data_IF_148830154372
#
_entry.id   IF_148830154372
#
_cell.length_a   1.000
_cell.length_b   1.000
_cell.length_c   1.000
_cell.angle_alpha   90.00
_cell.angle_beta   90.00
_cell.angle_gamma   90.00
#
_symmetry.space_group_name_H-M   'P 1'
#
loop_
_entity.id
_entity.type
_entity.pdbx_description
1 polymer ?
#
# COMPACT_ATOMS: atom_id res chain seq x y z
N UNK A 1 -9.68 3.77 35.82
CA UNK A 1 -9.24 3.03 35.24
C UNK A 1 -9.67 3.01 33.12
N UNK A 2 -8.92 3.42 32.45
CA UNK A 2 -9.18 4.45 30.99
C UNK A 2 -10.24 2.86 30.65
N UNK A 3 -11.35 2.89 29.86
CA UNK A 3 -12.07 2.19 29.15
C UNK A 3 -11.81 2.42 27.86
N UNK A 4 -12.52 1.62 26.83
CA UNK A 4 -12.43 1.59 25.29
C UNK A 4 -13.31 2.28 24.99
N UNK A 5 -14.53 2.79 25.78
CA UNK A 5 -15.15 3.45 25.50
C UNK A 5 -14.79 4.93 25.14
N UNK A 6 -14.22 5.62 26.32
CA UNK A 6 -13.31 6.53 26.23
C UNK A 6 -12.27 7.01 25.07
N UNK A 7 -11.69 5.82 24.74
CA UNK A 7 -10.64 5.68 23.56
C UNK A 7 -11.32 6.19 22.50
N UNK A 8 -12.59 5.11 22.20
CA UNK A 8 -13.64 5.40 21.12
C UNK A 8 -13.84 6.61 20.66
N UNK A 9 -14.12 7.27 22.15
CA UNK A 9 -14.50 9.32 21.70
C UNK A 9 -13.51 9.90 21.47
N UNK A 10 -12.14 9.88 21.72
CA UNK A 10 -10.97 10.22 21.59
C UNK A 10 -10.71 10.56 20.11
N UNK A 11 -10.21 8.76 19.75
CA UNK A 11 -10.75 9.04 18.26
C UNK A 11 -11.68 9.55 17.40
N UNK A 12 -12.66 9.37 17.64
CA UNK A 12 -13.72 10.16 16.95
C UNK A 12 -13.61 11.54 17.21
N UNK A 13 -13.08 12.33 18.28
CA UNK A 13 -12.68 13.51 18.24
C UNK A 13 -11.91 13.93 17.43
N UNK A 14 -10.48 13.32 17.03
CA UNK A 14 -9.64 13.50 16.18
C UNK A 14 -9.86 13.26 15.29
N UNK A 15 -10.71 12.72 14.49
CA UNK A 15 -11.21 12.12 13.28
C UNK A 15 -12.21 13.41 12.56
N UNK A 16 -12.81 13.65 13.69
CA UNK A 16 -13.73 15.03 13.03
C UNK A 16 -13.44 16.22 13.55
N UNK A 17 -12.35 16.39 14.65
CA UNK A 17 -11.99 17.60 14.59
C UNK A 17 -13.29 18.44 15.67
N UNK A 18 -14.29 18.08 16.11
CA UNK A 18 -15.80 18.68 16.03
C UNK A 18 -16.61 17.64 17.04
N UNK A 19 -16.41 18.17 17.94
CA UNK A 19 -17.17 17.35 19.53
C UNK A 19 -18.92 17.14 19.33
N UNK A 20 -19.48 17.70 18.36
CA UNK A 20 -20.90 16.94 17.82
C UNK A 20 -20.72 16.26 17.02
N UNK A 21 -20.16 16.60 15.97
CA UNK A 21 -19.27 15.17 14.67
C UNK A 21 -19.93 14.10 15.27
N UNK A 22 -18.90 13.83 15.82
CA UNK A 22 -17.84 12.89 17.16
C UNK A 22 -19.58 12.19 17.94
N UNK A 23 -19.94 12.88 18.51
CA UNK A 23 -20.61 12.57 19.48
C UNK A 23 -21.90 11.62 18.89
N UNK A 24 -22.41 12.42 17.42
CA UNK A 24 -23.43 11.95 16.11
C UNK A 24 -22.74 10.43 15.93
N UNK A 25 -21.39 10.23 15.98
CA UNK A 25 -20.90 9.11 15.31
C UNK A 25 -20.80 7.58 16.29
N UNK A 26 -20.70 8.53 17.28
CA UNK A 26 -20.50 7.43 18.91
C UNK A 26 -21.99 7.25 19.69
N UNK A 27 -23.01 7.76 18.48
CA UNK A 27 -24.69 7.56 19.05
C UNK A 27 -24.58 7.97 20.57
N UNK A 28 -24.14 9.03 21.21
CA UNK A 28 -24.12 9.47 22.28
C UNK A 28 -24.83 11.24 22.47
N UNK A 29 -25.12 11.88 23.39
CA UNK A 29 -25.02 13.35 23.55
C UNK A 29 -23.86 13.97 23.42
N UNK A 30 -23.29 14.79 22.86
CA UNK A 30 -22.34 15.81 22.85
C UNK A 30 -21.72 16.14 24.33
N UNK A 31 -22.88 16.39 25.49
CA UNK A 31 -22.29 16.19 26.91
C UNK A 31 -21.63 15.35 27.56
N UNK A 32 -22.11 14.16 27.16
CA UNK A 32 -21.58 12.76 27.37
C UNK A 32 -20.37 12.75 27.00
N UNK A 33 -20.06 12.45 25.88
CA UNK A 33 -18.65 12.84 24.94
C UNK A 33 -17.65 13.83 25.84
N UNK A 34 -18.44 14.76 25.79
CA UNK A 34 -17.31 15.45 26.58
C UNK A 34 -16.76 15.10 28.08
N UNK A 35 -17.84 14.68 28.59
CA UNK A 35 -17.31 14.43 29.91
C UNK A 35 -16.65 13.00 29.84
N UNK A 36 -16.68 12.51 29.12
CA UNK A 36 -16.15 10.95 28.97
C UNK A 36 -14.40 11.39 28.34
N UNK A 37 -14.36 12.46 27.39
CA UNK A 37 -12.83 13.17 27.19
C UNK A 37 -12.37 13.59 28.31
N UNK A 38 -13.06 14.39 29.17
CA UNK A 38 -12.77 14.89 30.10
C UNK A 38 -12.10 14.22 31.30
N UNK A 39 -12.61 13.12 31.79
CA UNK A 39 -12.50 12.34 32.55
C UNK A 39 -11.50 11.37 31.96
N UNK A 40 -10.84 11.00 30.50
CA UNK A 40 -10.11 10.39 30.17
C UNK A 40 -8.51 11.68 30.27
N UNK A 41 -8.91 12.53 30.24
CA UNK A 41 -7.74 13.61 30.54
C UNK A 41 -7.18 13.56 31.75
N UNK A 42 -8.50 14.04 32.25
CA UNK A 42 -8.41 13.62 34.20
C UNK A 42 -7.46 12.38 35.04
N UNK A 43 -7.64 10.96 33.93
CA UNK A 43 -7.23 9.72 33.97
C UNK A 43 -5.45 9.37 34.01
N UNK A 44 -5.55 10.22 32.52
CA UNK A 44 -4.16 10.33 32.14
C UNK A 44 -2.92 11.79 32.85
N UNK A 45 -4.13 12.66 33.78
CA UNK A 45 -3.47 13.93 33.98
C UNK A 45 -2.50 14.42 32.75
N UNK A 46 -3.42 14.86 31.30
CA UNK A 46 -2.77 15.40 30.21
C UNK A 46 -3.84 15.31 29.38
N UNK A 47 -3.71 16.50 28.85
CA UNK A 47 -4.76 17.38 27.44
C UNK A 47 -4.57 16.32 26.51
N UNK A 48 -5.12 15.70 25.87
CA UNK A 48 -5.18 15.17 24.51
C UNK A 48 -6.10 16.47 23.75
N UNK A 49 -6.74 16.99 23.50
CA UNK A 49 -7.10 18.09 22.99
C UNK A 49 -7.13 19.83 23.20
N UNK A 50 -7.05 20.56 22.65
CA UNK A 50 -6.86 22.35 23.17
C UNK A 50 -8.14 22.42 22.16
N UNK A 51 -9.31 23.12 23.39
CA UNK A 51 -10.61 23.73 22.93
C UNK A 51 -10.22 25.16 22.63
N UNK A 52 -10.66 25.73 21.90
CA UNK A 52 -11.27 26.55 21.50
C UNK A 52 -12.41 26.99 20.79
N UNK A 53 -13.26 28.47 21.20
CA UNK A 53 -14.41 28.39 21.06
C UNK A 53 -14.56 28.22 19.02
N UNK A 54 -13.86 28.21 18.08
CA UNK A 54 -13.57 27.98 16.84
C UNK A 54 -13.01 26.30 16.50
N UNK A 55 -12.09 26.13 16.83
CA UNK A 55 -11.43 24.60 16.35
C UNK A 55 -11.19 23.59 18.03
N UNK A 56 -11.00 22.25 17.36
CA UNK A 56 -10.69 21.12 18.29
C UNK A 56 -9.11 20.93 17.51
N UNK A 57 -7.70 21.46 18.63
CA UNK A 57 -6.74 21.10 18.14
C UNK A 57 -6.28 19.73 18.93
N UNK A 58 -5.37 18.91 18.04
CA UNK A 58 -4.92 17.97 18.70
C UNK A 58 -3.35 18.22 19.82
N UNK A 59 -3.32 17.87 20.85
CA UNK A 59 -2.11 18.56 21.50
C UNK A 59 -0.67 17.43 20.83
N UNK A 60 0.32 17.83 21.20
CA UNK A 60 1.05 17.11 20.96
C UNK A 60 1.81 15.41 21.54
N UNK A 61 1.52 15.61 22.29
CA UNK A 61 1.14 14.39 23.31
C UNK A 61 -0.28 13.50 23.01
N UNK A 62 -0.89 14.64 22.98
CA UNK A 62 -2.17 13.80 22.70
C UNK A 62 -2.06 13.13 20.62
N UNK A 63 -1.63 13.56 20.22
CA UNK A 63 -1.04 12.56 18.82
C UNK A 63 -0.72 11.22 19.31
N UNK A 64 0.29 11.67 20.06
CA UNK A 64 1.34 10.03 20.13
C UNK A 64 -0.08 9.07 21.45
N UNK A 65 -0.86 9.48 22.19
CA UNK A 65 -1.69 9.17 22.82
C UNK A 65 -3.04 8.56 22.25
N UNK A 66 -3.33 9.14 20.91
CA UNK A 66 -4.66 8.52 20.05
C UNK A 66 -3.86 7.77 19.16
N UNK A 67 -2.47 7.81 18.79
CA UNK A 67 -1.70 6.42 17.91
C UNK A 67 -1.69 5.21 19.01
N UNK A 68 -1.59 5.19 20.01
CA UNK A 68 -1.55 4.22 21.23
C UNK A 68 -2.95 3.92 21.01
N UNK A 69 -3.99 4.44 21.23
CA UNK A 69 -5.70 4.20 21.38
C UNK A 69 -6.32 3.61 20.27
N UNK A 70 -5.13 3.53 18.98
CA UNK A 70 -5.35 2.88 17.66
C UNK A 70 -5.25 1.40 17.65
N UNK A 71 -3.65 1.29 18.22
CA UNK A 71 -3.30 0.00 18.55
C UNK A 71 -3.93 -0.86 19.62
N UNK A 72 -4.76 -0.15 20.50
CA UNK A 72 -5.40 -1.06 21.63
C UNK A 72 -6.87 -1.85 21.13
N UNK A 73 -7.50 -0.98 20.13
CA UNK A 73 -8.64 -1.14 19.12
C UNK A 73 -8.25 -2.46 18.62
N UNK A 74 -6.87 -2.14 17.54
CA UNK A 74 -6.76 -3.38 16.84
C UNK A 74 -6.08 -4.36 17.56
N UNK A 75 -5.61 -4.44 18.76
CA UNK A 75 -5.64 -5.65 19.46
C UNK A 75 -6.67 -6.75 20.10
N UNK A 76 -7.69 -5.52 20.16
CA UNK A 76 -9.24 -5.92 21.01
C UNK A 76 -9.90 -6.17 19.66
N UNK A 77 -9.69 -5.74 18.32
CA UNK A 77 -10.70 -6.48 17.05
C UNK A 77 -9.82 -7.97 16.73
N UNK A 78 -8.16 -7.91 16.79
CA UNK A 78 -7.40 -9.52 16.62
C UNK A 78 -8.06 -10.34 17.29
N UNK A 79 -8.50 -9.93 18.83
CA UNK A 79 -9.03 -11.06 19.77
C UNK A 79 -10.30 -11.95 19.73
N UNK A 80 -11.07 -10.88 18.89
CA UNK A 80 -12.98 -11.58 18.37
C UNK A 80 -12.30 -11.92 16.86
N UNK A 81 -11.51 -11.78 16.02
CA UNK A 81 -10.80 -12.33 15.06
C UNK A 81 -10.32 -13.95 15.31
N UNK A 82 -9.33 -14.18 16.59
CA UNK A 82 -8.53 -15.10 16.58
C UNK A 82 -9.92 -16.01 17.60
N UNK A 83 -11.35 -15.50 18.27
CA UNK A 83 -11.92 -16.58 18.85
C UNK A 83 -13.13 -17.22 17.25
N UNK A 84 -12.95 -16.70 16.39
CA UNK A 84 -13.81 -17.02 15.41
C UNK A 84 -13.09 -17.65 14.42
N UNK A 85 -11.81 -17.17 14.14
CA UNK A 85 -10.93 -17.61 12.87
C UNK A 85 -10.84 -19.18 12.91
N UNK A 86 -11.05 -19.64 13.37
CA UNK A 86 -10.66 -21.63 13.75
C UNK A 86 -11.51 -22.08 12.47
N UNK A 87 -12.43 -21.67 12.03
CA UNK A 87 -13.17 -22.58 10.97
C UNK A 87 -13.30 -22.44 10.25
N UNK A 88 -12.91 -21.64 9.00
CA UNK A 88 -13.00 -21.58 7.89
C UNK A 88 -11.72 -20.34 7.12
N UNK A 89 -10.83 -20.55 6.23
CA UNK A 89 -10.26 -19.74 5.55
C UNK A 89 -10.53 -18.70 4.87
N UNK A 90 -10.23 -17.49 5.17
CA UNK A 90 -10.95 -16.34 4.22
C UNK A 90 -12.61 -16.17 4.74
N UNK A 91 -13.25 -16.64 5.57
CA UNK A 91 -13.96 -16.22 5.93
C UNK A 91 -14.68 -15.02 6.39
N UNK A 92 -14.13 -14.30 7.12
CA UNK A 92 -14.21 -12.67 7.22
C UNK A 92 -14.02 -11.33 6.18
N UNK A 93 -14.11 -10.36 6.08
CA UNK A 93 -14.09 -9.22 5.44
C UNK A 93 -12.47 -8.92 5.40
N UNK A 94 -11.51 -8.67 4.66
CA UNK A 94 -10.13 -8.46 4.49
C UNK A 94 -9.97 -7.23 3.75
N UNK A 95 -9.38 -6.04 4.35
CA UNK A 95 -8.89 -5.19 3.25
C UNK A 95 -7.35 -5.06 3.05
N UNK A 96 -6.90 -4.60 2.34
CA UNK A 96 -5.87 -5.41 1.42
C UNK A 96 -5.45 -4.13 0.81
N UNK A 97 -4.20 -3.11 1.20
CA UNK A 97 -3.48 -2.03 1.04
C UNK A 97 -3.12 -2.44 -0.36
N UNK A 98 -2.60 -2.10 -1.42
CA UNK A 98 -1.37 -2.15 -2.47
C UNK A 98 -1.08 -1.45 -2.94
N UNK A 99 -0.09 -1.02 -3.65
CA UNK A 99 0.59 0.38 -4.06
C UNK A 99 0.46 0.45 -5.59
N UNK A 100 0.63 1.49 -6.03
CA UNK A 100 -0.40 2.01 -7.09
C UNK A 100 0.61 1.15 -8.69
N UNK A 101 1.96 0.92 -8.52
CA UNK A 101 2.44 0.61 -9.51
C UNK A 101 2.46 -0.98 -9.18
N UNK A 102 1.37 -1.72 -8.17
CA UNK A 102 0.89 -3.12 -8.20
C UNK A 102 -0.26 -3.45 -8.53
N UNK A 103 -1.59 -2.19 -8.13
CA UNK A 103 -2.63 -2.81 -8.11
C UNK A 103 -3.33 -3.27 -9.85
N UNK A 104 -3.22 -2.47 -10.39
CA UNK A 104 -3.76 -2.03 -11.62
C UNK A 104 -3.38 -3.52 -12.72
N UNK A 105 -2.06 -3.64 -12.08
CA UNK A 105 -1.77 -4.85 -13.36
C UNK A 105 -1.53 -6.74 -12.51
N UNK A 106 -1.60 -6.21 -10.98
CA UNK A 106 -1.69 -7.57 -10.12
C UNK A 106 -3.03 -8.20 -9.89
N UNK A 107 -4.64 -7.36 -9.96
CA UNK A 107 -5.45 -7.53 -9.45
C UNK A 107 -6.36 -8.51 -10.70
N UNK A 108 -6.48 -7.80 -11.58
CA UNK A 108 -6.76 -8.37 -12.91
C UNK A 108 -6.55 -10.24 -12.72
N UNK A 109 -4.85 -10.11 -12.65
CA UNK A 109 -4.87 -11.71 -12.76
C UNK A 109 -4.70 -12.74 -11.38
N UNK A 110 -5.25 -11.95 -10.51
CA UNK A 110 -5.32 -12.80 -9.33
C UNK A 110 -6.79 -12.72 -8.63
N UNK A 111 -7.43 -12.33 -9.12
CA UNK A 111 -9.37 -12.14 -8.47
C UNK A 111 -10.12 -12.95 -9.29
N UNK A 112 -10.17 -13.20 -10.79
CA UNK A 112 -10.82 -14.60 -10.81
C UNK A 112 -10.37 -15.48 -10.10
N UNK A 113 -9.27 -15.99 -9.95
CA UNK A 113 -8.87 -17.29 -9.06
C UNK A 113 -9.60 -17.29 -7.60
N UNK A 114 -9.06 -16.06 -7.33
CA UNK A 114 -9.65 -15.92 -5.46
C UNK A 114 -10.85 -16.05 -5.50
N UNK A 115 -11.81 -15.31 -6.27
CA UNK A 115 -13.47 -15.19 -6.71
C UNK A 115 -13.94 -16.70 -6.79
N UNK A 116 -13.42 -17.16 -7.61
CA UNK A 116 -13.37 -19.03 -8.08
C UNK A 116 -13.09 -20.03 -6.70
N UNK A 117 -12.31 -19.94 -6.20
CA UNK A 117 -11.82 -20.51 -4.65
C UNK A 117 -12.61 -20.19 -3.36
N UNK A 118 -13.05 -18.47 -3.74
CA UNK A 118 -13.35 -18.29 -2.37
C UNK A 118 -14.41 -17.42 -2.48
N UNK A 119 -15.67 -17.81 -3.25
CA UNK A 119 -17.39 -17.08 -3.53
C UNK A 119 -17.88 -15.91 -2.69
N UNK A 120 -17.06 -16.16 -1.63
CA UNK A 120 -17.99 -15.40 -0.32
C UNK A 120 -17.16 -14.46 0.27
N UNK A 121 -15.97 -14.32 -0.05
CA UNK A 121 -14.50 -13.88 0.73
C UNK A 121 -14.70 -12.31 0.25
N UNK A 122 -15.13 -11.25 1.53
CA UNK A 122 -15.15 -10.01 1.01
C UNK A 122 -13.95 -9.20 0.98
N UNK A 123 -13.59 -9.16 -0.33
CA UNK A 123 -12.06 -8.24 -0.22
C UNK A 123 -12.42 -6.95 -0.64
N UNK A 124 -11.60 -5.60 -0.04
CA UNK A 124 -11.91 -4.70 -0.16
C UNK A 124 -10.71 -3.74 -0.51
N UNK A 125 -9.68 -3.23 -1.59
CA UNK A 125 -8.65 -2.98 -1.60
C UNK A 125 -8.43 -1.53 -1.73
N UNK A 126 -7.69 -0.76 -1.50
CA UNK A 126 -6.32 0.48 -0.77
C UNK A 126 -5.76 0.57 -1.66
N UNK A 127 -5.68 1.50 -2.65
CA UNK A 127 -4.57 2.56 -3.55
C UNK A 127 -3.84 3.58 -2.43
N UNK A 128 -2.55 3.23 -2.16
CA UNK A 128 -1.28 4.22 -1.19
C UNK A 128 -0.12 3.98 -1.65
N UNK A 129 0.74 5.12 -1.50
CA UNK A 129 2.41 5.07 -1.40
C UNK A 129 2.51 3.88 -0.19
N UNK A 130 3.72 3.46 -0.39
CA UNK A 130 4.18 2.47 0.66
C UNK A 130 4.05 2.51 2.09
N UNK A 131 4.71 3.83 2.88
CA UNK A 131 5.20 4.65 3.56
C UNK A 131 3.51 4.78 4.10
N UNK A 132 2.75 4.81 3.59
CA UNK A 132 1.00 5.51 4.08
C UNK A 132 0.66 3.74 4.36
N UNK A 133 0.53 2.80 3.73
CA UNK A 133 0.17 1.40 3.37
C UNK A 133 0.69 1.02 4.95
N UNK A 134 2.07 0.60 5.02
CA UNK A 134 2.65 0.31 6.36
C UNK A 134 2.14 1.15 7.35
N UNK A 135 1.94 2.29 7.53
CA UNK A 135 1.34 3.16 8.42
C UNK A 135 -0.31 2.43 9.31
N UNK A 136 -1.05 2.33 8.17
CA UNK A 136 -2.09 1.75 8.37
C UNK A 136 -2.18 -0.03 8.72
N UNK A 137 -1.21 -0.41 8.17
CA UNK A 137 -0.82 -2.00 8.37
C UNK A 137 -0.56 -2.14 10.29
N UNK A 138 0.37 -1.15 10.59
CA UNK A 138 0.88 -0.67 11.86
C UNK A 138 -0.42 -0.76 13.02
N UNK A 139 -1.02 0.69 12.68
CA UNK A 139 -2.33 0.66 13.38
C UNK A 139 -3.48 0.09 13.18
N UNK A 140 -3.67 -0.83 12.45
CA UNK A 140 -4.74 -2.26 11.93
C UNK A 140 -5.78 -1.20 11.64
N UNK A 141 -5.75 -0.14 10.70
CA UNK A 141 -6.60 0.68 10.04
C UNK A 141 -6.95 -0.91 8.32
N UNK A 142 -5.67 -1.05 8.14
CA UNK A 142 -6.30 -2.09 7.16
C UNK A 142 -5.29 -3.73 7.72
N UNK A 143 -5.63 -4.91 6.84
CA UNK A 143 -5.53 -5.95 7.24
C UNK A 143 -4.03 -6.10 6.81
N UNK A 144 -3.58 -6.09 5.59
CA UNK A 144 -2.15 -6.55 5.28
C UNK A 144 -2.18 -5.25 4.02
N UNK A 145 -0.55 -5.48 3.47
CA UNK A 145 -0.76 -4.22 2.52
C UNK A 145 0.37 -5.35 1.41
N UNK A 146 -0.07 -5.38 0.34
CA UNK A 146 1.03 -5.74 -0.78
C UNK A 146 2.02 -4.32 -1.41
N UNK A 147 3.20 -4.68 -0.82
CA UNK A 147 4.55 -3.87 -1.30
C UNK A 147 5.51 -4.11 -1.97
N UNK A 148 6.41 -3.52 -2.76
CA UNK A 148 7.74 -3.98 -3.32
C UNK A 148 8.78 -3.94 -2.58
N UNK A 149 9.72 -5.27 -2.23
CA UNK A 149 10.99 -4.85 -1.47
C UNK A 149 11.86 -4.21 -2.00
N UNK A 150 13.14 -3.28 -2.02
CA UNK A 150 13.77 -3.22 -0.97
C UNK A 150 12.70 -2.16 -0.04
N UNK A 151 12.31 -2.43 1.06
CA UNK A 151 11.71 -1.61 2.27
C UNK A 151 12.09 -1.54 3.59
N UNK A 152 11.92 -0.74 3.95
CA UNK A 152 12.11 -0.79 5.38
C UNK A 152 10.70 -1.19 6.38
N UNK A 153 10.98 -2.53 7.39
CA UNK A 153 9.41 -2.86 7.44
C UNK A 153 9.12 -2.88 8.89
N UNK A 154 9.80 -2.27 9.42
CA UNK A 154 10.32 -1.81 11.37
C UNK A 154 9.15 -2.13 11.76
N UNK A 155 9.35 -3.84 12.39
CA UNK A 155 8.40 -4.47 13.26
C UNK A 155 6.94 -4.90 12.53
N UNK A 156 7.18 -5.49 11.60
CA UNK A 156 6.19 -5.66 10.67
C UNK A 156 6.88 -7.17 9.62
N UNK A 157 5.94 -7.88 9.37
CA UNK A 157 6.35 -9.39 8.38
C UNK A 157 6.34 -8.93 7.30
N UNK A 158 7.23 -9.82 6.57
CA UNK A 158 6.57 -9.94 4.81
C UNK A 158 6.31 -11.31 4.53
N UNK A 159 5.41 -11.80 4.02
CA UNK A 159 5.44 -13.09 3.14
C UNK A 159 5.71 -12.97 1.68
N UNK A 160 7.05 -13.23 1.10
CA UNK A 160 7.24 -12.97 -0.15
C UNK A 160 6.51 -13.60 -1.43
N UNK A 161 5.66 -13.30 -2.06
CA UNK A 161 4.98 -14.27 -2.84
C UNK A 161 5.05 -13.66 -4.65
N UNK A 162 6.24 -13.15 -5.43
CA UNK A 162 6.24 -13.12 -6.26
C UNK A 162 7.70 -12.16 -6.62
N UNK A 163 8.54 -12.55 -7.47
CA UNK A 163 9.49 -11.56 -8.18
C UNK A 163 9.04 -11.39 -9.22
N UNK A 164 10.23 -10.21 -9.72
CA UNK A 164 9.89 -9.87 -11.06
C UNK A 164 11.09 -8.76 -11.93
N UNK A 165 11.18 -8.39 -12.97
CA UNK A 165 11.86 -7.48 -13.58
C UNK A 165 11.63 -6.50 -13.86
N UNK A 166 12.28 -5.55 -14.52
CA UNK A 166 11.52 -4.03 -15.21
C UNK A 166 12.06 -4.27 -16.71
N UNK A 167 11.38 -3.45 -17.56
CA UNK A 167 11.63 -3.40 -18.93
C UNK A 167 11.50 -1.70 -19.12
N UNK A 168 12.39 -1.35 -20.03
CA UNK A 168 12.27 0.16 -20.33
C UNK A 168 12.03 -0.05 -21.51
N UNK A 169 10.29 0.61 -21.58
CA UNK A 169 9.24 1.06 -22.19
C UNK A 169 9.94 2.55 -23.19
N UNK A 170 9.90 2.57 -24.76
CA UNK A 170 10.01 3.13 -25.38
C UNK A 170 8.97 3.38 -26.69
N UNK A 171 8.62 4.14 -27.34
CA UNK A 171 8.15 4.32 -28.55
C UNK A 171 8.28 3.18 -29.74
N UNK A 172 7.28 2.67 -30.65
CA UNK A 172 7.78 1.67 -31.58
C UNK A 172 8.46 1.91 -32.59
N UNK A 173 8.39 2.78 -32.68
CA UNK A 173 9.33 3.82 -34.37
C UNK A 173 10.63 4.57 -33.56
N UNK A 174 10.93 4.33 -32.87
CA UNK A 174 12.12 4.46 -32.08
C UNK A 174 13.38 3.94 -32.43
N UNK A 175 14.27 4.57 -32.18
CA UNK A 175 16.05 3.60 -32.45
C UNK A 175 16.29 2.16 -31.83
N UNK A 176 15.25 2.06 -30.66
CA UNK A 176 15.27 0.73 -29.46
C UNK A 176 14.40 -0.10 -30.50
N UNK A 177 13.60 0.01 -31.38
CA UNK A 177 12.61 -1.38 -31.86
C UNK A 177 13.02 -2.18 -32.42
N UNK A 178 14.68 -2.54 -32.45
CA UNK A 178 15.34 -3.97 -32.72
C UNK A 178 16.18 -4.68 -31.90
N UNK A 179 16.09 -3.98 -30.40
CA UNK A 179 17.04 -3.73 -29.96
C UNK A 179 16.44 -5.00 -28.63
N UNK A 180 17.01 -5.91 -27.88
CA UNK A 180 17.10 -7.22 -27.50
C UNK A 180 16.77 -7.26 -26.04
N UNK A 181 17.88 -6.05 -25.42
CA UNK A 181 17.95 -5.59 -24.18
C UNK A 181 18.42 -4.42 -24.11
N UNK A 182 18.33 -3.56 -22.84
CA UNK A 182 18.95 -2.62 -22.86
C UNK A 182 20.12 -2.22 -21.46
N UNK A 183 20.83 -1.59 -21.52
CA UNK A 183 21.96 -1.00 -20.11
C UNK A 183 21.41 -0.17 -19.58
N UNK A 184 21.21 -0.01 -17.81
CA UNK A 184 21.19 1.06 -17.47
C UNK A 184 21.72 2.62 -17.91
N UNK A 185 23.11 1.94 -18.63
CA UNK A 185 24.14 3.43 -19.06
C UNK A 185 23.48 3.97 -20.12
N UNK A 186 22.63 3.06 -20.90
CA UNK A 186 22.62 3.27 -22.09
C UNK A 186 20.88 3.68 -21.90
N UNK A 187 19.98 3.43 -21.18
CA UNK A 187 18.71 3.70 -20.89
C UNK A 187 18.82 5.34 -20.21
N UNK A 188 19.84 5.91 -19.96
CA UNK A 188 19.79 7.13 -19.05
C UNK A 188 20.46 8.35 -19.97
N UNK A 189 21.06 7.51 -20.96
CA UNK A 189 21.45 8.49 -22.41
C UNK A 189 20.03 8.90 -22.70
N UNK A 190 18.89 9.05 -22.57
CA UNK A 190 17.86 9.17 -23.04
C UNK A 190 16.88 9.94 -22.13
N UNK A 191 15.83 10.92 -22.29
CA UNK A 191 14.99 11.27 -20.94
C UNK A 191 14.13 10.10 -20.50
N UNK A 192 14.57 10.26 -19.10
CA UNK A 192 13.71 8.99 -18.18
C UNK A 192 12.64 9.79 -17.80
N UNK A 193 11.32 9.09 -17.64
CA UNK A 193 10.52 9.44 -16.93
C UNK A 193 10.08 8.47 -15.77
N UNK A 194 10.19 8.96 -14.28
CA UNK A 194 10.25 8.37 -13.06
C UNK A 194 9.17 9.24 -12.69
N UNK A 195 8.19 8.21 -11.41
CA UNK A 195 7.62 8.62 -10.69
C UNK A 195 8.18 9.39 -9.89
N UNK A 196 7.36 10.32 -8.82
CA UNK A 196 7.87 11.66 -7.92
C UNK A 196 7.57 10.27 -6.49
N UNK A 197 8.71 11.58 -6.01
CA UNK A 197 8.60 11.17 -4.47
C UNK A 197 7.44 10.72 -3.68
N UNK A 198 8.04 9.37 -3.00
CA UNK A 198 7.07 8.56 -2.31
C UNK A 198 6.85 7.02 -3.20
N UNK A 199 7.07 6.90 -4.42
CA UNK A 199 6.98 6.10 -4.83
C UNK A 199 7.96 4.97 -4.99
N UNK A 200 7.88 4.12 -4.26
CA UNK A 200 9.18 2.86 -3.91
C UNK A 200 9.70 2.27 -5.45
N UNK A 201 9.08 2.56 -6.60
CA UNK A 201 9.36 1.81 -8.06
C UNK A 201 10.88 2.78 -8.02
N UNK A 202 10.47 4.33 -8.17
CA UNK A 202 11.42 5.47 -8.79
C UNK A 202 12.95 4.85 -7.71
N UNK A 203 12.82 4.19 -6.61
CA UNK A 203 14.07 4.16 -5.72
C UNK A 203 14.52 2.96 -6.12
N UNK A 204 13.85 1.97 -6.39
CA UNK A 204 14.34 0.56 -6.78
C UNK A 204 15.13 0.72 -8.27
N UNK A 205 14.73 1.41 -9.11
CA UNK A 205 14.67 1.83 -10.75
C UNK A 205 16.46 2.22 -10.58
N UNK A 206 16.43 3.32 -9.60
CA UNK A 206 17.62 4.07 -9.24
C UNK A 206 18.70 2.93 -8.57
N UNK A 207 18.17 2.10 -7.29
CA UNK A 207 19.16 1.05 -7.23
C UNK A 207 19.93 0.36 -8.24
N UNK A 208 19.07 -0.33 -9.02
CA UNK A 208 19.14 -1.34 -9.67
C UNK A 208 20.51 -0.82 -11.28
N UNK A 209 19.96 0.61 -11.06
CA UNK A 209 20.86 0.99 -12.02
C UNK A 209 22.11 1.71 -11.57
N UNK A 210 21.87 1.55 -10.60
CA UNK A 210 23.22 2.20 -9.55
C UNK A 210 23.34 3.84 -10.03
N UNK A 211 22.57 4.51 -10.06
CA UNK A 211 22.34 5.84 -10.26
C UNK A 211 22.25 6.73 -9.83
N UNK A 212 22.64 8.02 -9.09
CA UNK A 212 22.20 9.16 -8.65
C UNK A 212 20.59 9.77 -9.30
N UNK A 213 19.67 10.33 -7.91
CA UNK A 213 18.84 11.24 -8.73
C UNK A 213 19.12 12.62 -9.27
N UNK A 214 20.08 12.95 -9.69
CA UNK A 214 20.81 14.39 -10.23
C UNK A 214 20.64 14.14 -11.88
N UNK A 215 20.29 12.73 -12.68
CA UNK A 215 20.22 12.77 -14.16
C UNK A 215 18.42 12.29 -14.52
N UNK A 216 17.44 13.12 -13.31
CA UNK A 216 16.21 12.71 -13.65
C UNK A 216 15.08 13.74 -13.57
N UNK A 217 14.97 14.06 -15.16
CA UNK A 217 13.71 15.11 -15.05
C UNK A 217 12.62 14.48 -14.98
N UNK A 218 12.18 14.66 -13.43
CA UNK A 218 11.27 14.67 -12.29
C UNK A 218 10.31 15.59 -13.03
N UNK A 219 9.60 16.23 -13.74
CA UNK A 219 8.52 16.81 -13.68
C UNK A 219 6.97 16.35 -13.59
N UNK A 220 6.87 15.29 -13.46
CA UNK A 220 5.94 14.50 -12.91
C UNK A 220 5.51 13.98 -11.61
N UNK A 221 5.20 14.51 -10.61
CA UNK A 221 5.22 14.58 -9.81
C UNK A 221 4.33 13.61 -9.17
N UNK A 222 2.78 13.54 -9.41
CA UNK A 222 1.79 13.39 -9.46
C UNK A 222 1.04 12.27 -10.37
N UNK A 223 2.02 11.84 -11.53
CA UNK A 223 1.65 10.81 -12.30
C UNK A 223 1.69 9.45 -12.39
N UNK A 224 0.63 8.81 -12.55
CA UNK A 224 0.94 7.59 -12.43
C UNK A 224 1.99 6.50 -13.41
N UNK A 225 2.22 5.36 -13.13
CA UNK A 225 2.65 4.58 -14.26
C UNK A 225 2.35 4.44 -15.18
N UNK A 226 1.21 4.13 -15.38
CA UNK A 226 0.59 4.29 -16.97
C UNK A 226 -0.13 5.54 -17.77
N UNK A 227 0.53 6.82 -16.59
CA UNK A 227 0.45 8.44 -17.02
C UNK A 227 1.81 7.74 -18.24
N UNK A 228 2.83 8.07 -17.45
CA UNK A 228 4.08 7.73 -17.87
C UNK A 228 4.32 6.95 -19.21
N UNK A 229 4.27 5.26 -19.24
CA UNK A 229 3.73 4.75 -20.59
C UNK A 229 3.11 5.29 -21.67
N UNK A 230 1.80 6.19 -21.42
CA UNK A 230 1.34 6.93 -22.35
C UNK A 230 2.55 7.80 -22.89
N UNK A 231 2.56 8.42 -22.07
CA UNK A 231 4.37 9.88 -22.66
C UNK A 231 4.95 8.41 -23.33
N UNK A 232 5.51 7.91 -23.30
CA UNK A 232 6.71 7.16 -23.58
C UNK A 232 6.20 6.80 -24.72
N UNK A 233 4.38 6.45 -25.12
CA UNK A 233 4.34 6.06 -26.38
C UNK A 233 4.29 6.86 -27.29
N UNK A 234 4.75 7.90 -26.83
CA UNK A 234 4.31 9.47 -27.77
C UNK A 234 5.39 9.97 -27.79
N UNK A 235 6.66 9.35 -27.68
CA UNK A 235 8.30 9.60 -27.92
C UNK A 235 8.51 10.73 -26.69
N UNK A 236 7.48 11.31 -25.86
CA UNK A 236 8.11 12.18 -24.92
C UNK A 236 8.72 11.57 -23.74
N UNK A 237 9.81 10.68 -23.79
CA UNK A 237 10.67 10.20 -23.41
C UNK A 237 10.44 8.39 -23.28
N UNK A 238 11.49 7.69 -22.15
CA UNK A 238 11.21 6.40 -21.56
C UNK A 238 10.84 6.42 -20.30
N UNK A 239 10.41 4.91 -20.09
CA UNK A 239 10.06 4.74 -18.55
C UNK A 239 10.60 3.41 -18.48
N UNK A 240 10.41 2.95 -16.99
CA UNK A 240 10.49 1.74 -16.96
C UNK A 240 9.16 1.42 -16.19
N UNK A 241 8.78 -0.06 -16.60
CA UNK A 241 7.65 -0.89 -16.00
C UNK A 241 8.13 -2.42 -15.62
N UNK A 242 7.27 -2.24 -14.49
CA UNK A 242 7.72 -4.33 -14.09
C UNK A 242 7.04 -5.13 -15.22
N UNK A 243 7.75 -6.09 -15.04
CA UNK A 243 7.19 -6.97 -15.99
C UNK A 243 5.33 -7.60 -16.22
N UNK A 244 4.94 -7.25 -14.63
CA UNK A 244 3.59 -7.81 -14.86
C UNK A 244 2.73 -6.60 -15.35
N UNK A 245 3.09 -5.02 -16.11
CA UNK A 245 2.37 -4.27 -16.77
C UNK A 245 2.84 -4.72 -18.15
N UNK A 246 2.90 -5.41 -18.51
CA UNK A 246 3.68 -5.67 -20.11
C UNK A 246 2.62 -6.14 -20.83
N UNK A 247 1.54 -6.97 -20.15
CA UNK A 247 0.07 -7.22 -20.92
C UNK A 247 -0.52 -6.58 -21.33
N UNK A 248 -0.79 -4.92 -20.28
CA UNK A 248 -1.25 -3.74 -20.96
C UNK A 248 -0.76 -2.44 -21.84
N UNK A 249 0.19 -3.04 -21.95
CA UNK A 249 0.87 -1.67 -23.30
C UNK A 249 0.46 -1.50 -24.63
N UNK A 250 0.03 -2.45 -25.46
CA UNK A 250 -0.11 -2.47 -26.56
C UNK A 250 0.54 -2.95 -27.33
N UNK A 251 0.28 -2.86 -28.84
CA UNK A 251 1.29 -2.24 -30.09
C UNK A 251 2.18 -1.57 -30.49
N UNK A 252 2.08 -0.43 -29.39
CA UNK A 252 2.34 1.16 -29.74
C UNK A 252 3.76 1.55 -29.31
N UNK A 253 4.39 0.47 -28.18
CA UNK A 253 5.69 0.25 -27.64
C UNK A 253 6.20 -1.04 -27.65
N UNK A 254 7.83 -0.57 -27.45
CA UNK A 254 8.68 -1.76 -27.66
C UNK A 254 9.35 -1.47 -25.85
N UNK A 255 9.17 -2.75 -25.57
CA UNK A 255 9.66 -2.90 -24.45
C UNK A 255 10.69 -3.91 -23.80
N UNK A 256 11.80 -3.66 -23.29
CA UNK A 256 13.37 -3.90 -23.47
C UNK A 256 13.71 -4.27 -21.83
N UNK A 257 13.70 -5.57 -21.88
CA UNK A 257 14.28 -6.41 -20.41
C UNK A 257 15.74 -5.44 -20.52
N UNK A 258 15.95 -5.40 -18.82
CA UNK A 258 17.37 -4.76 -18.73
C UNK A 258 17.92 -5.63 -18.57
N UNK A 259 19.34 -5.36 -19.14
CA UNK A 259 20.68 -6.11 -19.03
C UNK A 259 20.89 -6.25 -17.90
N UNK A 260 20.94 -5.29 -16.34
CA UNK A 260 20.91 -6.02 -15.16
C UNK A 260 20.40 -6.84 -14.60
N UNK A 261 21.13 -7.66 -13.79
CA UNK A 261 20.85 -9.35 -13.04
C UNK A 261 19.76 -8.95 -12.44
N UNK A 262 18.75 -9.66 -12.92
CA UNK A 262 17.49 -9.46 -11.96
C UNK A 262 17.19 -10.48 -10.22
N UNK A 263 16.30 -10.94 -9.61
CA UNK A 263 14.80 -9.92 -10.03
C UNK A 263 15.22 -8.58 -9.19
N UNK A 264 14.62 -7.22 -10.18
CA UNK A 264 14.64 -5.77 -10.09
C UNK A 264 13.87 -5.75 -8.72
N UNK A 265 12.64 -6.75 -8.37
CA UNK A 265 11.90 -6.16 -6.97
C UNK A 265 11.15 -7.40 -7.20
N UNK A 266 10.86 -7.19 -5.00
CA UNK A 266 9.98 -8.65 -4.76
C UNK A 266 8.65 -8.37 -4.41
N UNK A 267 7.71 -8.44 -4.32
CA UNK A 267 6.61 -8.46 -4.04
C UNK A 267 6.14 -9.17 -2.86
N UNK A 268 5.47 -8.66 -1.62
CA UNK A 268 5.49 -9.51 -0.18
C UNK A 268 3.72 -8.57 0.19
N UNK A 269 3.29 -9.91 0.68
CA UNK A 269 2.06 -9.18 1.83
C UNK A 269 2.79 -8.62 2.84
N UNK A 270 2.52 -7.90 3.68
CA UNK A 270 2.93 -6.97 4.71
C UNK A 270 2.04 -7.25 6.33
N UNK A 271 2.20 -7.80 7.34
CA UNK A 271 1.35 -7.82 8.31
C UNK A 271 1.75 -7.41 9.70
N UNK A 272 1.15 -6.78 10.77
CA UNK A 272 1.33 -7.06 12.18
C UNK A 272 1.82 -8.17 12.64
N UNK A 273 3.00 -7.97 13.52
CA UNK A 273 3.97 -9.00 14.09
C UNK A 273 2.90 -9.72 14.63
N UNK A 274 1.73 -9.91 15.46
CA UNK A 274 0.43 -10.49 16.09
C UNK A 274 -0.49 -10.66 15.18
N UNK A 275 -0.51 -10.45 14.25
CA UNK A 275 -1.72 -10.20 13.13
C UNK A 275 -2.32 -11.78 13.66
N UNK A 276 -3.91 -11.79 13.65
CA UNK A 276 -4.50 -12.90 14.02
C UNK A 276 -4.73 -13.79 12.51
N UNK A 277 -5.10 -13.13 11.56
CA UNK A 277 -5.18 -14.20 10.44
C UNK A 277 -4.18 -13.96 9.61
N UNK A 278 -2.58 -14.28 10.25
CA UNK A 278 -1.56 -14.92 9.74
C UNK A 278 -1.89 -15.85 8.48
N UNK A 279 -2.81 -16.68 8.45
CA UNK A 279 -3.22 -17.77 7.41
C UNK A 279 -3.84 -17.64 6.67
N UNK A 280 -4.96 -16.81 7.07
CA UNK A 280 -5.37 -16.06 5.77
C UNK A 280 -4.58 -15.12 4.80
N UNK A 281 -3.62 -14.57 5.20
CA UNK A 281 -2.67 -13.83 4.44
C UNK A 281 -1.56 -14.71 3.77
N UNK A 282 -0.97 -16.38 4.40
CA UNK A 282 -0.10 -16.94 3.87
C UNK A 282 -1.11 -17.66 2.17
N UNK A 283 -2.62 -17.91 2.85
CA UNK A 283 -2.98 -18.64 1.63
C UNK A 283 -3.49 -17.68 0.65
N UNK A 284 -3.73 -16.44 0.91
CA UNK A 284 -3.06 -15.50 -0.29
C UNK A 284 -2.40 -15.58 -1.23
N UNK A 285 -1.08 -15.69 -0.22
CA UNK A 285 -0.07 -15.53 -0.67
C UNK A 285 0.25 -16.34 -1.55
N UNK A 286 0.01 -17.48 -1.21
CA UNK A 286 -0.01 -19.22 -2.07
C UNK A 286 -0.66 -19.29 -3.30
N UNK A 287 -1.96 -18.38 -3.70
CA UNK A 287 -2.68 -18.68 -4.47
C UNK A 287 -2.65 -17.52 -5.34
N UNK A 288 -1.99 -16.30 -4.91
CA UNK A 288 -1.70 -15.41 -5.74
C UNK A 288 -0.59 -15.47 -6.58
N UNK A 289 0.98 -16.40 -5.96
CA UNK A 289 1.96 -16.83 -6.54
C UNK A 289 1.22 -17.72 -7.80
N UNK A 290 0.00 -18.85 -7.17
CA UNK A 290 0.13 -20.33 -8.18
C UNK A 290 -1.04 -18.92 -9.35
N UNK A 291 -1.87 -18.13 -9.33
CA UNK A 291 -2.33 -17.49 -10.27
C UNK A 291 -1.22 -16.74 -11.23
N UNK A 292 -0.27 -16.21 -10.87
CA UNK A 292 0.19 -15.52 -11.59
C UNK A 292 1.47 -16.48 -12.35
N UNK A 293 1.59 -17.32 -11.96
CA UNK A 293 2.71 -18.99 -12.72
C UNK A 293 1.81 -19.16 -13.42
N UNK A 294 0.31 -19.49 -13.36
CA UNK A 294 -0.45 -20.16 -14.26
C UNK A 294 -0.50 -19.03 -15.62
N UNK A 295 -0.26 -17.85 -15.19
CA UNK A 295 -0.76 -16.81 -16.06
C UNK A 295 0.91 -16.51 -17.12
N UNK A 296 1.50 -16.95 -16.32
CA UNK A 296 2.72 -17.19 -17.29
C UNK A 296 3.32 -18.31 -18.21
N UNK A 297 2.78 -18.97 -17.51
CA UNK A 297 2.81 -20.36 -18.70
C UNK A 297 1.93 -20.40 -19.86
N UNK A 298 0.56 -19.83 -19.29
CA UNK A 298 -0.09 -19.89 -20.55
C UNK A 298 0.48 -18.80 -21.78
N UNK A 299 1.56 -18.46 -21.80
CA UNK A 299 1.87 -17.29 -23.01
C UNK A 299 3.70 -17.60 -23.64
N UNK A 300 4.29 -18.92 -22.73
CA UNK A 300 4.99 -20.02 -23.49
C UNK A 300 4.68 -21.04 -24.38
#
# INVERSE_FOLDING_TARGET
MITLRQLEFALAVAKHKHFKRAAEECNISQSALSLGIAELEKQLDTQIFERNNKQVLITPIGEELLERALRVFSEVNDLTTRAHSHQLPLAYPMTIGIIPTIAPYLLPKVLPTLKANYPNFELSVIEKQTERLLEQVRYGHIDTAIIALPYALDGLHAFEFWQENFYAIFAKDGEYATKLSISSSELFQNDVLLLGEGHCLTDQVLSVCSMNKQHIRSSFSDASLNTLIQMAKVGMGTTLAPQMALEQLGDDVVALPLSEKGPHRRLVFVTRLNYARVNDVKILSQLFREALTAHQNTRQ
#
